data_IF_191758933590
#
_entry.id   IF_191758933590
#
_cell.length_a   1.000
_cell.length_b   1.000
_cell.length_c   1.000
_cell.angle_alpha   90.00
_cell.angle_beta   90.00
_cell.angle_gamma   90.00
#
_symmetry.space_group_name_H-M   'P 1'
#
loop_
_entity.id
_entity.type
_entity.pdbx_description
1 polymer ?
#
# COMPACT_ATOMS: atom_id res chain seq x y z
N UNK A 1 -13.39 -8.36 -25.02
CA UNK A 1 -14.81 -9.05 -24.92
C UNK A 1 -15.86 -8.36 -23.74
N UNK A 2 -16.86 -8.55 -24.50
CA UNK A 2 -18.18 -7.61 -23.25
C UNK A 2 -18.03 -8.11 -22.16
N UNK A 3 -17.61 -9.65 -21.74
CA UNK A 3 -17.67 -10.16 -20.77
C UNK A 3 -16.59 -9.75 -19.51
N UNK A 4 -15.26 -9.51 -20.28
CA UNK A 4 -14.10 -9.16 -19.54
C UNK A 4 -14.54 -7.61 -19.10
N UNK A 5 -15.30 -6.62 -20.17
CA UNK A 5 -15.82 -5.40 -19.84
C UNK A 5 -16.75 -5.35 -18.52
N UNK A 6 -17.61 -5.92 -18.61
CA UNK A 6 -18.28 -6.30 -17.51
C UNK A 6 -18.33 -6.93 -15.86
N UNK A 7 -16.78 -7.48 -16.23
CA UNK A 7 -16.54 -8.21 -15.46
C UNK A 7 -15.61 -6.94 -14.16
N UNK A 8 -14.71 -6.41 -15.27
CA UNK A 8 -14.07 -4.99 -14.63
C UNK A 8 -14.99 -3.83 -14.25
N UNK A 9 -16.00 -3.69 -14.96
CA UNK A 9 -17.06 -2.82 -13.82
C UNK A 9 -17.55 -3.35 -12.95
N UNK A 10 -18.35 -4.43 -12.63
CA UNK A 10 -18.59 -4.87 -11.43
C UNK A 10 -17.57 -5.13 -10.35
N UNK A 11 -16.01 -5.08 -10.56
CA UNK A 11 -15.07 -5.02 -10.07
C UNK A 11 -14.92 -3.65 -9.31
N UNK A 12 -14.91 -2.87 -9.79
CA UNK A 12 -14.88 -1.18 -9.99
C UNK A 12 -15.90 -0.50 -9.12
N UNK A 13 -16.63 -1.34 -9.03
CA UNK A 13 -18.17 -0.56 -8.66
C UNK A 13 -17.87 -1.44 -7.20
N UNK A 14 -17.44 -2.85 -6.98
CA UNK A 14 -17.46 -3.25 -5.61
C UNK A 14 -16.38 -2.48 -4.83
N UNK A 15 -15.25 -2.60 -5.50
CA UNK A 15 -14.26 -1.65 -4.37
C UNK A 15 -14.55 0.12 -4.49
N UNK A 16 -15.01 0.35 -5.13
CA UNK A 16 -15.88 2.21 -4.95
C UNK A 16 -16.90 2.05 -3.89
N UNK A 17 -17.67 1.20 -3.50
CA UNK A 17 -18.66 0.69 -2.34
C UNK A 17 -17.46 0.09 -1.20
N UNK A 18 -16.98 -0.63 -1.10
CA UNK A 18 -16.37 -1.04 -0.16
C UNK A 18 -15.38 -0.05 0.30
N UNK A 19 -14.21 1.17 -0.43
CA UNK A 19 -13.93 2.36 0.03
C UNK A 19 -14.52 3.45 0.82
N UNK A 20 -15.80 3.48 0.01
CA UNK A 20 -16.91 4.50 0.72
C UNK A 20 -16.91 3.77 2.13
N UNK A 21 -17.01 2.47 2.14
CA UNK A 21 -17.97 2.02 3.47
C UNK A 21 -17.05 2.42 4.87
N UNK A 22 -15.21 2.19 4.19
CA UNK A 22 -14.31 2.30 5.32
C UNK A 22 -14.33 4.04 5.15
N UNK A 23 -14.37 4.31 4.43
CA UNK A 23 -14.42 6.11 4.39
C UNK A 23 -15.40 7.02 5.44
N UNK A 24 -16.41 6.15 5.39
CA UNK A 24 -17.64 6.29 6.31
C UNK A 24 -17.66 5.48 7.88
N UNK A 25 -16.87 5.18 7.65
CA UNK A 25 -16.38 4.03 9.18
C UNK A 25 -17.29 2.94 9.63
N UNK A 26 -18.30 2.76 8.34
CA UNK A 26 -19.08 1.48 8.55
C UNK A 26 -18.68 0.09 8.84
N UNK A 27 -17.50 -0.06 8.40
CA UNK A 27 -16.43 -1.33 8.08
C UNK A 27 -15.25 -0.70 9.27
N UNK A 28 -15.20 -1.56 9.80
CA UNK A 28 -14.07 -1.92 10.17
C UNK A 28 -12.75 -2.93 9.47
N UNK A 29 -11.56 -2.48 9.85
CA UNK A 29 -10.46 -3.68 8.99
C UNK A 29 -9.70 -4.38 10.16
N UNK A 30 -10.90 -5.37 10.57
CA UNK A 30 -10.46 -6.13 11.29
C UNK A 30 -11.54 -7.74 10.71
N UNK A 31 -11.91 -7.25 9.31
CA UNK A 31 -12.49 -8.57 8.71
C UNK A 31 -11.94 -9.11 8.04
N UNK A 32 -11.14 -10.81 8.29
CA UNK A 32 -10.30 -11.21 7.59
C UNK A 32 -10.85 -11.99 6.61
N UNK A 33 -12.06 -12.07 6.15
CA UNK A 33 -13.19 -12.81 5.21
C UNK A 33 -13.18 -11.49 4.22
N UNK A 34 -12.59 -10.36 4.27
CA UNK A 34 -12.96 -9.27 3.65
C UNK A 34 -11.56 -9.04 2.83
N UNK A 35 -10.77 -8.99 3.94
CA UNK A 35 -8.97 -9.13 3.26
C UNK A 35 -8.79 -10.00 2.64
N UNK A 36 -9.19 -11.36 2.67
CA UNK A 36 -8.54 -12.33 1.58
C UNK A 36 -9.25 -12.30 0.08
N UNK A 37 -10.37 -11.16 0.11
CA UNK A 37 -10.86 -11.00 -0.95
C UNK A 37 -9.98 -10.06 -1.86
N UNK A 38 -8.83 -9.25 -1.22
CA UNK A 38 -8.25 -7.96 -2.21
C UNK A 38 -7.78 -8.50 -3.06
N UNK A 39 -7.22 -9.10 -3.39
CA UNK A 39 -6.46 -10.16 -4.69
C UNK A 39 -7.25 -10.69 -5.51
N UNK A 40 -8.47 -10.48 -5.28
CA UNK A 40 -9.45 -10.81 -6.31
C UNK A 40 -10.73 -9.75 -6.97
N UNK A 41 -9.87 -8.10 -6.52
CA UNK A 41 -10.78 -6.86 -6.55
C UNK A 41 -9.62 -6.31 -8.29
N UNK A 42 -8.85 -7.12 -8.99
CA UNK A 42 -7.36 -6.62 -9.99
C UNK A 42 -8.71 -6.56 -10.84
N UNK A 43 -8.32 -5.43 -11.52
CA UNK A 43 -9.01 -5.01 -12.71
C UNK A 43 -8.01 -3.72 -13.57
N UNK A 44 -8.60 -3.83 -14.53
CA UNK A 44 -7.72 -2.82 -15.58
C UNK A 44 -7.98 -1.20 -14.94
N UNK A 45 -8.48 -0.62 -14.05
CA UNK A 45 -8.51 0.90 -13.67
C UNK A 45 -8.60 0.79 -12.30
N UNK A 46 -8.03 -0.27 -11.60
CA UNK A 46 -7.56 0.09 -10.34
C UNK A 46 -6.83 0.77 -9.13
N UNK A 47 -5.31 0.68 -10.27
CA UNK A 47 -4.51 1.67 -10.02
C UNK A 47 -5.06 2.99 -10.09
N UNK A 48 -6.00 3.56 -10.76
CA UNK A 48 -6.34 5.19 -10.93
C UNK A 48 -7.30 5.34 -10.01
N UNK A 49 -8.36 4.04 -9.45
CA UNK A 49 -9.12 4.09 -8.68
C UNK A 49 -8.63 4.41 -7.07
N UNK A 50 -7.44 3.33 -7.01
CA UNK A 50 -6.80 3.66 -5.70
C UNK A 50 -6.03 4.89 -5.45
N UNK A 51 -5.81 5.25 -6.52
CA UNK A 51 -4.19 6.43 -6.18
C UNK A 51 -5.24 7.83 -5.13
N UNK A 52 -6.23 8.49 -5.29
CA UNK A 52 -6.27 9.46 -4.28
C UNK A 52 -6.00 9.15 -3.32
N UNK A 53 -7.38 7.75 -2.54
CA UNK A 53 -7.19 7.36 -1.18
C UNK A 53 -5.55 7.05 -1.11
N UNK A 54 -4.82 6.91 -1.62
CA UNK A 54 -3.28 6.35 -1.12
C UNK A 54 -2.75 7.64 -0.69
N UNK A 55 -2.91 8.58 -1.63
CA UNK A 55 -1.91 9.79 -1.77
C UNK A 55 -2.16 10.98 -1.14
N UNK A 56 -3.79 10.75 -0.73
CA UNK A 56 -4.29 12.16 -0.34
C UNK A 56 -4.51 12.04 1.11
N UNK A 57 -3.20 12.76 1.78
CA UNK A 57 -2.96 12.64 3.41
C UNK A 57 -4.47 13.08 4.39
N UNK A 58 -5.82 13.64 3.39
CA UNK A 58 -6.60 14.28 3.83
C UNK A 58 -7.93 13.12 4.01
N UNK A 59 -7.85 12.07 3.37
CA UNK A 59 -8.39 10.78 3.28
C UNK A 59 -8.02 10.21 5.04
N UNK A 60 -9.07 9.79 5.50
CA UNK A 60 -9.01 8.86 6.63
C UNK A 60 -8.20 7.48 6.50
N UNK A 61 -7.21 7.15 7.61
CA UNK A 61 -6.06 6.27 8.28
C UNK A 61 -6.95 5.08 7.72
N UNK A 62 -8.04 4.58 7.79
CA UNK A 62 -8.80 3.62 7.49
C UNK A 62 -8.73 2.96 6.15
N UNK A 63 -9.21 4.20 5.74
CA UNK A 63 -10.07 4.29 4.40
C UNK A 63 -8.06 3.96 3.43
N UNK A 64 -7.46 4.39 4.22
CA UNK A 64 -5.81 4.99 3.26
C UNK A 64 -5.27 3.19 3.32
N UNK A 65 -5.45 3.04 4.73
CA UNK A 65 -4.65 1.94 4.91
C UNK A 65 -5.09 -0.04 3.82
N UNK A 66 -6.57 0.60 3.82
CA UNK A 66 -7.50 -0.51 3.05
C UNK A 66 -6.95 -0.24 1.29
N UNK A 67 -6.79 0.95 1.16
CA UNK A 67 -6.61 1.25 -0.24
C UNK A 67 -5.14 0.48 -0.38
N UNK A 68 -4.00 0.75 0.24
CA UNK A 68 -2.82 0.14 0.68
C UNK A 68 -2.75 -0.96 0.64
N UNK A 69 -3.67 -1.30 0.98
CA UNK A 69 -3.61 -3.04 1.47
C UNK A 69 -4.26 -4.04 0.20
N UNK A 70 -4.91 -3.70 -0.69
CA UNK A 70 -5.37 -3.56 -1.86
C UNK A 70 -4.52 -3.81 -3.12
N UNK A 71 -3.68 -2.59 -2.65
CA UNK A 71 -2.65 -2.20 -4.27
C UNK A 71 -1.64 -3.23 -4.02
N UNK A 72 -1.25 -3.46 -2.61
CA UNK A 72 -0.52 -4.92 -1.83
C UNK A 72 -0.71 -6.59 -2.37
N UNK A 73 -2.18 -6.39 -2.29
CA UNK A 73 -2.83 -7.88 -2.28
C UNK A 73 -3.16 -7.97 -4.17
N UNK A 74 -3.14 -7.30 -4.88
CA UNK A 74 -3.21 -7.08 -6.05
C UNK A 74 -1.87 -7.44 -7.00
N UNK A 75 -0.71 -6.77 -6.48
CA UNK A 75 0.85 -6.25 -6.74
C UNK A 75 0.31 -5.03 -7.73
N UNK A 76 0.15 -4.40 -7.25
CA UNK A 76 0.23 -3.10 -8.13
C UNK A 76 1.32 -2.16 -8.31
N UNK A 77 2.47 -2.77 -8.84
CA UNK A 77 3.82 -2.13 -9.14
C UNK A 77 3.88 -0.21 -10.09
N UNK A 78 2.64 -0.34 -10.69
CA UNK A 78 2.54 1.46 -11.07
C UNK A 78 2.49 2.35 -9.81
N UNK A 79 1.70 1.76 -8.52
CA UNK A 79 1.80 2.51 -7.37
C UNK A 79 3.12 2.46 -6.77
N UNK A 80 4.31 2.03 -7.02
CA UNK A 80 5.41 1.95 -6.33
C UNK A 80 5.80 2.65 -5.99
N UNK A 81 5.97 4.25 -6.70
CA UNK A 81 6.79 5.43 -6.08
C UNK A 81 5.67 6.29 -5.27
N UNK A 82 4.69 5.93 -5.39
CA UNK A 82 3.51 6.46 -4.22
C UNK A 82 3.80 6.28 -2.96
N UNK A 83 3.77 4.66 -3.34
CA UNK A 83 4.16 3.90 -1.63
C UNK A 83 5.46 4.15 -1.33
N UNK A 84 6.65 4.18 -1.73
CA UNK A 84 7.87 4.82 -1.55
C UNK A 84 8.27 6.07 -1.11
N UNK A 85 7.12 7.51 -1.77
CA UNK A 85 6.90 8.53 -1.24
C UNK A 85 6.05 8.75 0.30
N UNK A 86 5.96 7.85 0.48
CA UNK A 86 4.62 7.91 1.73
C UNK A 86 5.36 6.95 2.76
N UNK A 87 5.95 6.04 2.73
CA UNK A 87 6.90 5.30 3.56
C UNK A 87 8.33 6.69 3.88
N UNK A 88 8.85 7.34 3.14
CA UNK A 88 9.97 8.39 3.47
C UNK A 88 9.38 9.90 3.85
N UNK A 89 7.84 10.12 3.85
CA UNK A 89 7.39 11.06 4.53
C UNK A 89 7.16 11.06 6.04
N UNK A 90 8.52 11.57 6.68
CA UNK A 90 8.03 12.16 7.99
C UNK A 90 6.81 12.04 8.33
N UNK A 91 5.86 13.55 7.78
CA UNK A 91 4.91 13.69 7.96
C UNK A 91 3.28 13.05 7.90
N UNK A 92 3.58 11.43 7.60
CA UNK A 92 2.85 10.80 7.47
C UNK A 92 2.62 10.00 8.79
N UNK A 93 1.29 9.66 9.35
CA UNK A 93 1.11 8.66 10.44
C UNK A 93 2.19 7.46 10.20
N UNK A 94 3.32 6.89 11.47
CA UNK A 94 3.56 5.84 11.44
C UNK A 94 3.09 4.28 10.86
N UNK A 95 1.71 4.60 11.37
CA UNK A 95 0.56 3.23 10.83
C UNK A 95 1.06 3.04 9.00
N UNK A 96 0.55 4.68 8.39
CA UNK A 96 0.70 4.45 7.05
C UNK A 96 1.69 4.59 6.70
N UNK A 97 2.85 4.76 6.83
CA UNK A 97 4.67 4.84 6.67
C UNK A 97 4.73 3.28 6.50
N UNK A 98 4.38 2.48 7.51
CA UNK A 98 5.01 1.24 7.98
C UNK A 98 3.69 0.32 6.45
N UNK A 99 3.32 0.61 6.61
CA UNK A 99 1.66 -0.41 5.62
C UNK A 99 2.86 0.18 4.30
N UNK A 100 2.49 1.74 4.07
CA UNK A 100 3.23 1.91 2.53
C UNK A 100 4.41 1.02 2.12
N UNK A 101 5.63 0.75 3.12
CA UNK A 101 7.08 0.21 3.16
C UNK A 101 6.70 -1.51 3.26
N UNK A 102 5.62 -1.21 3.35
CA UNK A 102 5.14 -3.32 3.69
C UNK A 102 5.12 -3.53 2.23
N UNK A 103 3.87 -2.97 1.76
CA UNK A 103 3.50 -2.89 0.68
C UNK A 103 4.26 -2.74 -0.57
N UNK A 104 5.63 -1.84 -0.55
CA UNK A 104 6.18 -1.29 -1.33
C UNK A 104 7.66 -2.98 -1.35
N UNK A 105 7.35 -3.34 -0.33
CA UNK A 105 8.52 -4.71 -0.18
C UNK A 105 8.10 -5.57 -1.26
N UNK A 106 6.34 -5.84 -1.19
CA UNK A 106 5.70 -6.83 -2.06
C UNK A 106 5.92 -6.25 -3.51
N UNK A 107 5.47 -5.17 -3.78
CA UNK A 107 5.07 -4.57 -5.41
C UNK A 107 6.27 -4.29 -5.91
N UNK A 108 7.08 -3.42 -5.22
CA UNK A 108 8.51 -3.23 -6.04
C UNK A 108 9.08 -3.77 -6.33
N UNK A 109 9.67 -2.79 -8.01
CA UNK A 109 10.82 -3.47 -8.03
C UNK A 109 12.55 -3.04 -7.15
N UNK A 110 14.04 -4.05 -7.88
CA UNK A 110 14.79 -3.19 -6.46
C UNK A 110 15.26 -1.96 -6.62
N UNK A 111 15.06 -1.21 -7.79
CA UNK A 111 15.14 0.42 -8.12
C UNK A 111 14.43 0.87 -7.12
N UNK A 112 13.20 0.93 -6.94
CA UNK A 112 12.36 1.65 -5.87
C UNK A 112 12.38 1.01 -4.25
N UNK A 113 12.41 0.09 -4.36
CA UNK A 113 12.95 -0.54 -2.85
C UNK A 113 14.07 -0.17 -2.49
N UNK A 114 15.50 -0.02 -3.35
CA UNK A 114 16.39 0.69 -2.44
C UNK A 114 16.12 1.86 -1.79
N UNK A 115 15.03 2.73 -2.51
CA UNK A 115 14.51 3.99 -2.00
C UNK A 115 14.29 3.73 -0.32
N UNK A 116 13.73 2.75 0.38
CA UNK A 116 13.92 2.45 1.42
C UNK A 116 15.34 2.79 2.64
N UNK A 117 16.47 2.71 1.36
CA UNK A 117 17.87 3.02 2.25
C UNK A 117 17.35 3.74 3.76
N UNK A 118 17.17 5.08 3.92
CA UNK A 118 16.72 6.19 4.63
C UNK A 118 16.05 4.96 6.43
N UNK A 119 15.16 4.45 6.19
CA UNK A 119 14.63 3.50 6.59
C UNK A 119 15.40 2.79 7.76
N UNK A 120 16.22 1.55 6.60
CA UNK A 120 16.87 0.65 6.98
C UNK A 120 17.90 1.12 7.96
N UNK A 121 18.65 2.32 7.78
CA UNK A 121 19.65 3.17 8.52
C UNK A 121 19.45 4.23 9.40
N UNK A 122 18.03 4.22 10.03
CA UNK A 122 17.17 4.76 10.58
C UNK A 122 16.92 6.38 10.56
N UNK A 123 17.44 6.59 9.57
CA UNK A 123 17.35 8.26 8.94
C UNK A 123 16.12 8.73 8.79
N UNK A 124 15.32 8.01 8.41
CA UNK A 124 13.61 8.37 8.17
C UNK A 124 13.05 9.04 9.05
N UNK A 125 13.61 9.50 10.39
CA UNK A 125 12.86 10.27 11.68
C UNK A 125 12.51 9.36 12.24
N UNK A 126 11.63 9.76 13.37
CA UNK A 126 11.16 8.70 14.81
C UNK A 126 10.69 7.60 14.54
N UNK A 127 11.53 6.32 14.65
CA UNK A 127 10.90 4.77 14.72
C UNK A 127 11.33 4.18 16.00
N UNK A 128 10.69 5.06 17.08
CA UNK A 128 10.52 4.18 18.39
C UNK A 128 10.83 2.63 18.48
N UNK A 129 10.24 1.83 18.19
CA UNK A 129 10.49 0.78 17.63
C UNK A 129 10.81 -0.34 16.77
N UNK A 130 11.27 0.30 16.08
CA UNK A 130 12.46 0.04 14.66
C UNK A 130 11.41 -0.91 14.11
N UNK A 131 10.68 -0.53 13.77
CA UNK A 131 9.53 -0.84 13.07
C UNK A 131 9.23 -0.39 11.31
N UNK A 132 9.92 0.91 11.09
CA UNK A 132 10.81 1.12 9.85
C UNK A 132 11.65 0.52 9.35
N UNK A 133 12.59 0.94 10.31
CA UNK A 133 13.61 0.22 9.96
C UNK A 133 14.41 -1.45 9.65
N UNK A 134 13.19 -2.02 10.91
CA UNK A 134 13.17 -3.72 10.16
C UNK A 134 12.51 -3.73 8.69
N UNK A 135 11.55 -2.69 8.20
CA UNK A 135 10.79 -3.03 6.90
C UNK A 135 12.05 -2.56 5.90
N UNK A 136 12.19 -1.74 6.02
CA UNK A 136 13.40 -1.17 5.20
C UNK A 136 14.62 -2.03 5.20
N UNK A 137 15.00 -2.92 6.18
CA UNK A 137 16.22 -4.30 6.00
C UNK A 137 15.64 -5.23 5.22
N UNK A 138 14.57 -5.24 5.20
CA UNK A 138 13.85 -6.36 5.09
C UNK A 138 13.49 -6.28 3.24
N UNK A 139 12.90 -5.12 3.00
CA UNK A 139 12.89 -4.38 1.68
C UNK A 139 14.65 -4.46 0.64
N UNK A 140 15.45 -4.04 1.34
CA UNK A 140 16.57 -4.38 0.83
C UNK A 140 17.58 -5.34 0.61
N UNK A 141 17.07 -6.56 1.16
CA UNK A 141 17.87 -7.53 1.43
C UNK A 141 16.97 -8.99 0.31
N UNK A 142 17.86 -9.77 0.10
CA UNK A 142 19.14 -9.60 -0.45
C UNK A 142 20.09 -8.26 -1.08
N UNK A 143 19.51 -7.77 -2.18
CA UNK A 143 19.86 -7.35 -3.38
C UNK A 143 20.51 -6.09 -2.98
N UNK A 144 19.74 -5.10 -1.92
CA UNK A 144 20.71 -3.67 -2.03
C UNK A 144 21.28 -3.82 -0.77
N UNK A 145 21.37 -4.76 0.33
CA UNK A 145 22.47 -5.01 1.57
C UNK A 145 23.41 -5.84 1.12
N UNK A 146 24.79 -5.29 1.11
CA UNK A 146 25.95 -6.06 1.37
C UNK A 146 25.83 -7.20 2.73
N UNK A 147 25.77 -8.43 2.85
CA UNK A 147 25.94 -9.13 3.81
C UNK A 147 27.25 -9.27 4.90
N UNK A 148 27.71 -8.25 4.64
CA UNK A 148 28.80 -7.43 5.70
C UNK A 148 28.61 -7.07 6.58
#
# INVERSE_FOLDING_TARGET
>A
SNRALSLNFAKASLVNSLLRKYEEETLLDLDWDIRRMYGKLSHSNLEEQLKPYISNKTKGEIVRRVAISIAEACRLQPLQDALANIALDQTQLMHIRAIAAHALCVVGDNETKAKLRPLATGDAGDDTEDELKGIGLRGLWPDNISAE
#
